data_IF_999654936124
#
_entry.id   IF_999654936124
#
_cell.length_a   1.000
_cell.length_b   1.000
_cell.length_c   1.000
_cell.angle_alpha   90.00
_cell.angle_beta   90.00
_cell.angle_gamma   90.00
#
_symmetry.space_group_name_H-M   'P 1'
#
loop_
_entity.id
_entity.type
_entity.pdbx_description
1 polymer ?
#
# COMPACT_ATOMS: atom_id res chain seq x y z
N UNK A 1 -2.93 -7.06 12.12
CA UNK A 1 -2.78 -6.76 10.80
C UNK A 1 -3.10 -5.24 10.86
N UNK A 2 -4.76 -5.27 11.09
CA UNK A 2 -5.22 -3.38 11.48
C UNK A 2 -3.60 -2.66 11.92
N UNK A 3 -2.85 -3.12 13.32
CA UNK A 3 -1.76 -2.04 13.49
C UNK A 3 -0.76 -1.69 12.43
N UNK A 4 -0.46 -3.17 11.52
CA UNK A 4 0.05 -2.78 10.48
C UNK A 4 -0.05 -1.36 9.42
N UNK A 5 -1.65 -1.38 8.96
CA UNK A 5 -1.82 -0.67 8.05
C UNK A 5 -2.08 0.91 8.85
N UNK A 6 -2.19 1.04 9.89
CA UNK A 6 -1.98 2.46 10.98
C UNK A 6 -0.69 2.24 10.75
N UNK A 7 0.40 1.97 11.19
CA UNK A 7 1.67 2.22 10.85
C UNK A 7 1.83 2.21 9.53
N UNK A 8 1.44 1.53 8.82
CA UNK A 8 1.78 2.55 7.85
C UNK A 8 1.43 4.03 7.12
N UNK A 9 -0.30 3.72 7.09
CA UNK A 9 -0.20 5.39 7.17
C UNK A 9 0.27 6.71 8.03
N UNK A 10 0.43 6.20 9.07
CA UNK A 10 1.37 7.10 9.78
C UNK A 10 3.00 7.02 9.42
N UNK A 11 3.14 6.35 8.57
CA UNK A 11 4.87 6.60 8.13
C UNK A 11 4.65 7.30 7.09
N UNK A 12 3.10 7.25 6.07
CA UNK A 12 2.91 8.27 5.22
C UNK A 12 2.96 9.53 5.38
N UNK A 13 2.40 9.95 6.53
CA UNK A 13 1.74 11.31 7.22
C UNK A 13 3.13 12.13 7.61
N UNK A 14 3.86 11.22 8.46
CA UNK A 14 5.36 12.07 8.71
C UNK A 14 6.17 12.17 7.58
N UNK A 15 6.38 11.56 6.92
CA UNK A 15 7.22 11.55 5.94
C UNK A 15 6.82 12.20 4.39
N UNK A 16 5.50 12.26 4.23
CA UNK A 16 5.08 12.80 2.68
C UNK A 16 5.32 11.99 1.88
N UNK A 17 5.67 10.36 2.14
CA UNK A 17 5.32 9.37 0.83
C UNK A 17 3.95 8.65 0.89
N UNK A 18 4.25 8.38 -0.19
CA UNK A 18 3.01 7.25 -0.98
C UNK A 18 3.54 6.35 -0.97
N UNK A 19 2.55 5.25 -0.55
CA UNK A 19 3.33 3.79 -0.49
C UNK A 19 2.07 2.95 -1.40
N UNK A 20 2.24 1.84 -2.55
CA UNK A 20 1.41 1.72 -3.35
C UNK A 20 1.68 0.38 -3.37
N UNK A 21 0.83 -0.65 -2.91
CA UNK A 21 1.28 -1.84 -2.78
C UNK A 21 -0.02 -2.65 -4.06
N UNK A 22 1.00 -3.56 -4.48
CA UNK A 22 0.07 -4.72 -5.75
C UNK A 22 0.13 -5.87 -5.18
N UNK A 23 -0.56 -6.49 -5.57
CA UNK A 23 -1.09 -8.00 -5.38
C UNK A 23 -0.85 -9.01 -6.27
N UNK A 24 -1.03 -10.07 -5.85
CA UNK A 24 -1.16 -11.46 -7.09
C UNK A 24 -2.43 -11.71 -7.44
N UNK A 25 -3.22 -11.55 -6.25
CA UNK A 25 -4.56 -12.27 -6.20
C UNK A 25 -5.81 -11.76 -6.27
N UNK A 26 -5.39 -10.49 -5.89
CA UNK A 26 -6.52 -9.52 -5.69
C UNK A 26 -5.96 -8.17 -6.95
N UNK A 27 -7.57 -8.15 -7.85
CA UNK A 27 -7.14 -6.95 -9.19
C UNK A 27 -7.35 -5.84 -8.38
N UNK A 28 -7.56 -4.99 -7.40
CA UNK A 28 -7.50 -3.97 -6.77
C UNK A 28 -5.67 -3.48 -6.60
N UNK A 29 -5.13 -2.46 -6.47
CA UNK A 29 -3.90 -2.12 -6.28
C UNK A 29 -4.41 -1.51 -4.51
N UNK A 30 -3.09 -1.62 -3.28
CA UNK A 30 -3.88 -0.60 -2.05
C UNK A 30 -2.83 0.84 -1.88
N UNK A 31 -3.37 1.99 -2.11
CA UNK A 31 -2.65 3.11 -1.89
C UNK A 31 -2.78 3.77 -1.08
N UNK A 32 -1.56 3.83 0.07
CA UNK A 32 -1.33 4.53 1.27
C UNK A 32 -0.81 6.05 1.21
N UNK A 33 -1.68 6.65 0.76
CA UNK A 33 -0.99 8.67 0.75
C UNK A 33 -1.78 9.71 1.67
N UNK A 34 -1.35 9.25 3.25
CA UNK A 34 -1.96 9.94 4.50
C UNK A 34 -3.35 9.13 4.80
N UNK A 35 -3.68 8.52 4.33
CA UNK A 35 -4.92 8.09 4.42
C UNK A 35 -5.09 6.59 2.78
N UNK A 36 -6.15 5.52 3.44
CA UNK A 36 -6.38 4.01 2.67
C UNK A 36 -6.95 4.73 1.05
N UNK A 37 -6.60 4.57 0.17
CA UNK A 37 -7.23 4.24 -1.17
C UNK A 37 -7.20 2.78 -1.57
N UNK A 38 -8.32 2.79 -2.65
CA UNK A 38 -8.36 1.27 -3.44
C UNK A 38 -8.18 1.90 -4.91
N UNK A 39 -6.70 1.20 -5.69
CA UNK A 39 -6.97 1.58 -7.33
C UNK A 39 -7.12 0.46 -8.17
N UNK A 40 -7.90 0.60 -9.24
CA UNK A 40 -7.73 -0.42 -10.27
C UNK A 40 -6.59 -0.95 -10.89
N UNK A 41 -6.99 -2.01 -12.08
CA UNK A 41 -5.33 -1.21 -12.84
C UNK A 41 -4.70 -0.69 -13.35
N UNK A 42 -5.46 0.19 -13.77
CA UNK A 42 -5.08 1.29 -14.30
C UNK A 42 -4.44 2.77 -13.38
N UNK A 43 -4.56 2.03 -12.38
CA UNK A 43 -4.38 3.16 -11.21
C UNK A 43 -5.16 4.47 -10.68
N UNK A 44 -6.91 4.11 -11.15
CA UNK A 44 -7.52 5.31 -10.86
C UNK A 44 -7.59 4.56 -9.59
N UNK A 45 -8.23 5.76 -8.63
CA UNK A 45 -8.51 5.73 -7.24
C UNK A 45 -9.79 4.87 -7.70
N UNK A 46 -10.84 4.48 -7.52
CA UNK A 46 -12.44 3.50 -7.12
C UNK A 46 -12.75 3.16 -6.00
N UNK A 47 -13.83 3.09 -5.50
CA UNK A 47 -14.61 2.57 -4.40
C UNK A 47 -13.89 1.05 -4.17
N UNK A 48 -13.79 1.19 -2.71
CA UNK A 48 -13.33 -0.12 -2.19
C UNK A 48 -13.95 -1.87 -2.66
N UNK A 49 -15.19 -1.79 -2.90
CA UNK A 49 -15.64 -3.01 -3.26
C UNK A 49 -15.59 -3.34 -4.91
N UNK A 50 -15.47 -1.82 -5.52
CA UNK A 50 -14.98 -2.74 -6.82
C UNK A 50 -13.34 -2.98 -6.94
N UNK A 51 -12.76 -2.59 -5.80
CA UNK A 51 -11.23 -2.89 -6.34
C UNK A 51 -10.75 -4.27 -5.25
N UNK A 52 -11.67 -4.46 -4.85
CA UNK A 52 -11.24 -5.41 -3.74
C UNK A 52 -12.67 -5.93 -3.33
N UNK A 53 -13.54 -6.94 -3.96
CA UNK A 53 -15.30 -7.16 -3.90
C UNK A 53 -14.98 -8.69 -2.72
N UNK A 54 -15.27 -7.99 -1.59
CA UNK A 54 -15.50 -9.14 -0.39
C UNK A 54 -14.42 -9.09 0.13
N UNK A 55 -13.50 -8.11 0.45
CA UNK A 55 -12.23 -8.04 1.47
C UNK A 55 -12.30 -6.63 1.91
N UNK A 56 -12.50 -6.66 3.28
CA UNK A 56 -12.40 -5.45 4.29
C UNK A 56 -11.35 -5.28 4.02
N UNK A 57 -11.76 -3.62 4.45
CA UNK A 57 -9.99 -3.02 4.49
C UNK A 57 -8.60 -3.02 5.30
N UNK A 58 -9.44 -3.60 6.66
CA UNK A 58 -7.93 -4.38 7.73
C UNK A 58 -8.07 -5.83 7.15
N UNK A 59 -8.21 -6.21 6.23
CA UNK A 59 -7.83 -7.88 5.86
C UNK A 59 -7.28 -7.98 4.62
N UNK A 60 -7.26 -6.56 3.87
CA UNK A 60 -6.45 -6.27 2.83
C UNK A 60 -5.22 -7.07 2.32
N UNK A 61 -4.75 -6.70 3.80
CA UNK A 61 -2.76 -7.50 3.84
C UNK A 61 -2.99 -8.87 4.13
N UNK A 62 -3.99 -9.12 4.86
CA UNK A 62 -4.05 -10.93 4.92
C UNK A 62 -4.57 -11.62 3.73
N UNK A 63 -5.55 -11.09 3.32
CA UNK A 63 -6.11 -12.07 2.11
C UNK A 63 -6.01 -12.00 0.59
N UNK A 64 -4.82 -10.59 0.48
CA UNK A 64 -4.60 -10.38 -0.62
C UNK A 64 -2.74 -10.56 -0.40
N UNK A 65 -2.61 -11.48 -1.20
CA UNK A 65 -0.85 -12.02 -1.14
C UNK A 65 -0.03 -10.97 -2.09
N UNK A 66 0.61 -9.96 -1.20
CA UNK A 66 1.45 -8.95 -2.07
C UNK A 66 2.28 -9.55 -2.51
N UNK A 67 2.43 -8.96 -4.05
CA UNK A 67 3.43 -9.10 -5.02
C UNK A 67 4.45 -8.16 -5.21
N UNK A 68 4.42 -6.85 -4.63
CA UNK A 68 5.36 -5.56 -4.69
C UNK A 68 4.96 -4.51 -4.03
N UNK A 69 5.65 -3.76 -3.79
CA UNK A 69 5.41 -2.53 -2.74
C UNK A 69 6.37 -1.85 -3.53
N UNK A 70 5.71 -0.40 -3.96
CA UNK A 70 6.23 0.71 -4.88
C UNK A 70 6.35 1.80 -3.42
N UNK A 71 7.47 2.91 -3.11
CA UNK A 71 7.40 4.31 -2.20
C UNK A 71 7.95 5.20 -3.07
N UNK A 72 7.20 6.00 -3.20
CA UNK A 72 6.92 7.19 -3.70
C UNK A 72 7.58 8.47 -2.84
N UNK A 73 8.63 9.64 -3.37
CA UNK A 73 8.25 11.04 -2.93
C UNK A 73 7.86 12.10 -3.86
N UNK A 74 6.63 12.55 -3.37
CA UNK A 74 5.85 13.50 -4.63
C UNK A 74 5.65 12.17 -5.60
N UNK A 75 6.25 12.78 -6.94
CA UNK A 75 6.15 11.69 -8.19
C UNK A 75 7.55 10.92 -8.72
N UNK A 76 8.35 11.31 -7.59
CA UNK A 76 9.48 10.05 -7.83
C UNK A 76 9.11 8.89 -6.71
N UNK A 77 10.05 7.47 -7.51
CA UNK A 77 9.81 6.45 -6.80
C UNK A 77 11.09 6.32 -5.71
N UNK A 78 10.88 6.25 -4.88
CA UNK A 78 12.44 6.25 -3.97
C UNK A 78 12.75 5.06 -3.94
N UNK A 79 11.91 3.67 -4.06
CA UNK A 79 12.47 2.11 -3.80
C UNK A 79 11.45 1.45 -4.41
N UNK A 80 11.86 -0.05 -4.67
CA UNK A 80 10.30 -1.32 -4.81
C UNK A 80 11.04 -2.37 -3.65
N UNK A 81 10.29 -3.19 -3.04
CA UNK A 81 10.32 -4.04 -2.28
C UNK A 81 9.49 -5.30 -2.87
N UNK A 82 9.87 -6.65 -2.50
CA UNK A 82 8.86 -7.76 -3.19
C UNK A 82 8.18 -7.74 -2.05
N UNK A 83 7.71 -7.22 -1.16
CA UNK A 83 7.03 -7.79 -0.16
C UNK A 83 7.00 -6.45 1.23
N UNK A 84 5.93 -6.61 2.82
CA UNK A 84 6.03 -5.25 3.00
C UNK A 84 6.91 -5.27 4.09
N UNK A 85 7.61 -6.53 4.40
CA UNK A 85 8.90 -6.36 5.90
C UNK A 85 9.35 -5.63 5.39
N UNK A 86 10.63 -6.01 3.84
CA UNK A 86 10.94 -5.61 3.24
C UNK A 86 10.85 -4.24 3.01
N UNK A 87 10.00 -3.90 2.37
CA UNK A 87 9.52 -2.34 2.45
C UNK A 87 9.88 -1.24 3.86
N UNK A 88 9.17 -2.13 5.26
CA UNK A 88 9.22 -1.58 6.12
C UNK A 88 10.41 -1.27 7.02
N UNK A 89 11.60 -1.71 6.42
CA UNK A 89 13.17 -1.98 6.90
C UNK A 89 13.61 -1.32 5.81
N UNK A 90 13.36 -1.09 4.77
CA UNK A 90 13.90 0.10 4.29
C UNK A 90 13.37 1.31 4.42
N UNK A 91 12.21 1.14 4.84
CA UNK A 91 11.39 2.82 5.85
C UNK A 91 12.14 3.03 6.62
N UNK A 92 12.13 2.19 7.67
CA UNK A 92 13.04 2.24 9.07
C UNK A 92 14.62 3.20 8.68
N UNK A 93 15.12 2.38 7.34
CA UNK A 93 16.31 2.96 7.06
C UNK A 93 16.50 4.42 6.54
N UNK A 94 15.33 4.44 5.82
CA UNK A 94 15.72 5.76 4.76
C UNK A 94 15.52 7.06 6.08
N UNK A 95 16.43 8.06 6.23
CA UNK A 95 16.14 9.31 6.68
C UNK A 95 15.30 10.06 5.81
#
# INVERSE_FOLDING_TARGET
>A
MLKLLERLISISRERGIKIEVSFSRCRGRLLIDREIKALDEYGNVVPWNRAFPGVAVQNVLDQCRVRKVEVYRGREKAFEASDLESALRELSSYR
#
